data_IF_732808166822
#
_entry.id   IF_732808166822
#
_cell.length_a   1.000
_cell.length_b   1.000
_cell.length_c   1.000
_cell.angle_alpha   90.00
_cell.angle_beta   90.00
_cell.angle_gamma   90.00
#
_symmetry.space_group_name_H-M   'P 1'
#
loop_
_entity.id
_entity.type
_entity.pdbx_description
1 polymer ?
#
# COMPACT_ATOMS: atom_id res chain seq x y z
N UNK A 1 12.04 -107.97 50.18
CA UNK A 1 10.89 -107.73 50.17
C UNK A 1 10.85 -106.48 49.28
N UNK A 2 10.32 -105.71 48.51
CA UNK A 2 9.84 -106.12 47.40
C UNK A 2 10.75 -105.47 46.18
N UNK A 3 11.03 -106.26 45.37
CA UNK A 3 11.96 -105.91 44.05
C UNK A 3 10.96 -105.77 43.21
N UNK A 4 10.31 -104.24 42.96
CA UNK A 4 9.44 -104.54 41.46
C UNK A 4 10.04 -105.26 40.66
N UNK A 5 10.19 -106.21 40.02
CA UNK A 5 10.44 -106.79 38.51
C UNK A 5 9.66 -106.49 38.10
N UNK A 6 9.85 -104.50 37.31
CA UNK A 6 9.29 -104.51 36.33
C UNK A 6 10.01 -104.89 34.94
N UNK A 7 8.46 -105.72 34.04
CA UNK A 7 9.13 -106.27 33.04
C UNK A 7 10.06 -105.62 32.03
N UNK A 8 10.88 -106.05 31.37
CA UNK A 8 11.63 -105.39 30.36
C UNK A 8 11.10 -104.62 28.96
N UNK A 9 9.52 -105.13 28.91
CA UNK A 9 8.82 -104.34 27.66
C UNK A 9 8.43 -103.04 28.82
N UNK A 10 8.15 -103.10 29.63
CA UNK A 10 8.05 -101.93 30.25
C UNK A 10 8.84 -100.33 30.69
N UNK A 11 10.28 -101.25 30.88
CA UNK A 11 11.44 -100.26 31.11
C UNK A 11 11.59 -99.93 29.45
N UNK A 12 11.24 -100.48 28.11
CA UNK A 12 11.56 -100.36 26.78
C UNK A 12 10.91 -98.73 26.84
N UNK A 13 9.51 -99.28 27.08
CA UNK A 13 8.47 -98.09 26.64
C UNK A 13 8.53 -96.81 27.96
N UNK A 14 9.30 -97.11 29.07
CA UNK A 14 9.70 -95.80 29.90
C UNK A 14 10.88 -95.18 29.16
N UNK A 15 11.60 -96.01 28.55
CA UNK A 15 12.89 -95.52 27.66
C UNK A 15 12.44 -94.33 26.34
N UNK A 16 12.01 -95.02 25.97
CA UNK A 16 10.87 -93.78 24.49
C UNK A 16 10.23 -93.24 24.94
N UNK A 17 9.26 -93.19 26.26
CA UNK A 17 8.71 -92.25 26.69
C UNK A 17 9.83 -90.83 26.94
N UNK A 18 10.71 -91.16 27.89
CA UNK A 18 11.97 -90.86 28.02
C UNK A 18 12.53 -89.92 27.03
N UNK A 19 12.52 -90.78 25.86
CA UNK A 19 13.46 -89.85 24.51
C UNK A 19 12.48 -88.80 23.76
N UNK A 20 11.12 -89.30 24.03
CA UNK A 20 10.45 -88.20 23.25
C UNK A 20 10.28 -87.31 24.29
N UNK A 21 9.97 -87.16 25.62
CA UNK A 21 9.88 -86.35 26.47
C UNK A 21 11.39 -85.14 26.39
N UNK A 22 12.76 -85.63 26.42
CA UNK A 22 13.90 -84.87 25.94
C UNK A 22 13.78 -84.24 24.43
N UNK A 23 13.50 -85.04 23.48
CA UNK A 23 13.36 -84.37 22.07
C UNK A 23 12.05 -83.49 22.41
N UNK A 24 11.29 -83.74 22.55
CA UNK A 24 9.93 -82.51 23.03
C UNK A 24 10.50 -80.85 23.52
N UNK A 25 11.36 -81.71 24.53
CA UNK A 25 11.43 -80.47 25.22
C UNK A 25 12.66 -79.43 24.69
N UNK A 26 13.64 -80.30 24.09
CA UNK A 26 14.60 -79.68 22.93
C UNK A 26 14.26 -79.20 22.06
N UNK A 27 12.95 -79.43 21.28
CA UNK A 27 12.49 -79.07 20.66
C UNK A 27 11.69 -78.02 20.85
N UNK A 28 11.15 -77.75 22.27
CA UNK A 28 10.31 -76.74 22.87
C UNK A 28 11.24 -75.09 23.35
N UNK A 29 12.35 -75.92 23.71
CA UNK A 29 13.33 -75.23 24.11
C UNK A 29 14.12 -73.85 23.14
N UNK A 30 14.12 -74.76 21.72
CA UNK A 30 14.58 -74.00 20.36
C UNK A 30 13.67 -73.41 20.26
N UNK A 31 12.35 -74.09 19.99
CA UNK A 31 11.24 -72.49 19.57
C UNK A 31 11.20 -71.61 20.39
N UNK A 32 11.15 -71.76 22.05
CA UNK A 32 11.23 -70.73 23.07
C UNK A 32 12.69 -69.95 22.53
N UNK A 33 13.63 -70.04 22.36
CA UNK A 33 14.87 -69.36 22.20
C UNK A 33 14.92 -68.47 20.71
N UNK A 34 14.10 -69.36 20.25
CA UNK A 34 13.45 -68.33 18.61
C UNK A 34 12.62 -67.28 18.90
N UNK A 35 11.45 -67.56 19.55
CA UNK A 35 10.81 -66.67 19.91
C UNK A 35 11.51 -65.78 20.68
N UNK A 36 12.11 -65.48 21.58
CA UNK A 36 12.63 -64.62 22.40
C UNK A 36 13.77 -63.82 21.52
N UNK A 37 14.48 -64.24 20.72
CA UNK A 37 15.33 -63.79 19.86
C UNK A 37 14.17 -62.59 18.96
N UNK A 38 13.17 -63.25 18.03
CA UNK A 38 12.51 -62.00 17.79
C UNK A 38 12.25 -61.21 18.54
N UNK A 39 11.30 -61.30 19.83
CA UNK A 39 11.02 -60.40 20.54
C UNK A 39 12.28 -59.30 21.06
N UNK A 40 13.15 -60.01 21.22
CA UNK A 40 14.05 -58.99 21.42
C UNK A 40 14.84 -58.65 20.40
N UNK A 41 14.81 -58.82 19.10
CA UNK A 41 15.08 -58.21 17.77
C UNK A 41 13.58 -56.69 17.14
N UNK A 42 12.18 -57.31 17.35
CA UNK A 42 10.85 -56.71 17.57
C UNK A 42 11.50 -55.08 18.74
N UNK A 43 11.67 -55.15 19.87
CA UNK A 43 11.82 -54.19 20.77
C UNK A 43 12.99 -53.47 20.66
N UNK A 44 14.23 -53.64 19.68
CA UNK A 44 14.56 -52.99 19.44
C UNK A 44 14.47 -51.91 18.26
N UNK A 45 14.02 -52.63 17.54
CA UNK A 45 13.64 -52.24 16.34
C UNK A 45 12.28 -51.06 16.79
N UNK A 46 11.77 -51.27 17.58
CA UNK A 46 10.24 -50.27 18.28
C UNK A 46 11.57 -49.09 18.95
N UNK A 47 12.22 -49.68 19.75
CA UNK A 47 13.46 -48.26 20.16
C UNK A 47 14.34 -47.10 19.20
N UNK A 48 14.61 -48.11 18.11
CA UNK A 48 15.07 -46.99 17.00
C UNK A 48 13.72 -46.80 16.49
N UNK A 49 12.53 -47.17 16.07
CA UNK A 49 11.55 -46.42 15.30
C UNK A 49 11.08 -45.09 15.94
N UNK A 50 11.16 -45.50 17.77
CA UNK A 50 11.02 -44.16 18.77
C UNK A 50 11.86 -43.18 18.70
N UNK A 51 13.47 -43.30 18.52
CA UNK A 51 14.44 -42.80 18.27
C UNK A 51 14.12 -41.36 16.81
N UNK A 52 14.27 -42.44 15.94
CA UNK A 52 13.52 -41.75 14.66
C UNK A 52 12.11 -40.95 14.56
N UNK A 53 11.35 -41.24 15.31
CA UNK A 53 10.26 -40.30 15.82
C UNK A 53 10.66 -39.10 16.45
N UNK A 54 11.06 -38.97 17.44
CA UNK A 54 11.65 -38.02 18.25
C UNK A 54 12.82 -36.92 17.39
N UNK A 55 13.34 -37.55 16.29
CA UNK A 55 14.47 -37.05 15.54
C UNK A 55 13.33 -36.07 14.27
N UNK A 56 12.51 -36.50 14.43
CA UNK A 56 11.65 -36.15 13.08
C UNK A 56 10.68 -35.00 13.77
N UNK A 57 10.17 -35.06 14.76
CA UNK A 57 9.73 -34.30 15.79
C UNK A 57 10.45 -33.10 16.01
N UNK A 58 11.57 -33.27 16.19
CA UNK A 58 13.02 -32.02 16.73
C UNK A 58 12.82 -31.03 15.70
N UNK A 59 13.18 -32.30 14.33
CA UNK A 59 13.23 -31.71 13.10
C UNK A 59 12.05 -30.38 12.26
N UNK A 60 10.92 -30.83 12.62
CA UNK A 60 10.00 -30.30 12.35
C UNK A 60 9.63 -29.23 13.28
N UNK A 61 9.84 -29.37 14.30
CA UNK A 61 10.01 -28.13 15.65
C UNK A 61 10.98 -27.08 14.99
N UNK A 62 12.18 -27.40 14.64
CA UNK A 62 13.29 -26.45 13.75
C UNK A 62 12.71 -25.78 12.53
N UNK A 63 12.07 -26.27 12.15
CA UNK A 63 11.43 -25.96 10.41
C UNK A 63 11.06 -25.41 10.28
N UNK A 64 9.56 -25.47 11.33
CA UNK A 64 8.98 -24.59 11.93
C UNK A 64 9.40 -22.89 12.67
N UNK A 65 10.45 -23.08 13.05
CA UNK A 65 11.06 -22.27 13.90
C UNK A 65 11.46 -21.21 12.45
N UNK A 66 12.73 -21.67 12.11
CA UNK A 66 13.18 -21.04 10.63
C UNK A 66 11.67 -20.85 9.55
N UNK A 67 10.93 -21.44 9.27
CA UNK A 67 10.19 -21.34 8.28
C UNK A 67 9.67 -19.66 9.16
N UNK A 68 8.92 -19.84 10.52
CA UNK A 68 8.28 -18.39 10.90
C UNK A 68 9.54 -16.81 10.81
N UNK A 69 10.48 -17.62 11.16
CA UNK A 69 11.96 -16.58 10.62
C UNK A 69 11.79 -16.27 9.63
N UNK A 70 12.17 -17.02 8.72
CA UNK A 70 12.03 -16.28 7.45
C UNK A 70 10.32 -15.31 6.90
N UNK A 71 9.35 -16.03 7.60
CA UNK A 71 8.40 -15.10 7.06
C UNK A 71 8.36 -13.38 7.71
N UNK A 72 9.00 -13.40 9.36
CA UNK A 72 9.03 -12.40 10.07
C UNK A 72 10.17 -11.28 9.24
N UNK A 73 11.13 -12.42 8.89
CA UNK A 73 12.70 -11.03 7.67
C UNK A 73 11.73 -10.77 6.30
N UNK A 74 11.01 -11.50 5.97
CA UNK A 74 10.43 -11.12 4.60
C UNK A 74 9.53 -9.90 4.63
N UNK A 75 8.56 -9.88 6.09
CA UNK A 75 7.65 -8.70 6.47
C UNK A 75 8.36 -7.54 6.73
N UNK A 76 9.64 -8.02 7.24
CA UNK A 76 10.63 -6.57 7.25
C UNK A 76 10.80 -5.73 6.34
N UNK A 77 11.79 -6.81 5.59
CA UNK A 77 12.15 -6.63 4.87
C UNK A 77 11.18 -5.35 3.50
N UNK A 78 10.23 -6.30 3.35
CA UNK A 78 8.91 -5.12 2.66
C UNK A 78 8.67 -4.18 3.13
N UNK A 79 8.46 -4.06 4.33
CA UNK A 79 8.17 -2.93 5.28
C UNK A 79 9.47 -1.88 4.75
N UNK A 80 10.49 -2.18 4.91
CA UNK A 80 11.75 -1.47 4.68
C UNK A 80 11.81 -0.86 3.29
N UNK A 81 11.05 -1.86 2.43
CA UNK A 81 11.18 -1.19 0.66
C UNK A 81 10.10 -0.44 0.58
N UNK A 82 8.72 -0.29 1.37
CA UNK A 82 7.51 0.57 0.84
C UNK A 82 8.45 2.13 1.30
N UNK A 83 8.90 1.75 3.18
CA UNK A 83 9.65 2.68 3.83
C UNK A 83 10.27 3.84 2.91
N UNK A 84 11.68 2.99 2.47
CA UNK A 84 12.66 3.70 1.41
C UNK A 84 11.48 4.16 -0.16
N UNK A 85 10.81 3.77 -0.57
CA UNK A 85 9.93 3.69 -1.88
C UNK A 85 9.19 5.29 -1.58
N UNK A 86 8.24 5.34 -0.74
CA UNK A 86 7.78 6.54 0.12
C UNK A 86 8.53 7.69 0.05
N UNK A 87 9.85 7.58 0.52
CA UNK A 87 11.46 8.71 1.01
C UNK A 87 11.34 8.99 -0.45
N UNK A 88 12.03 8.01 -1.74
CA UNK A 88 11.87 8.30 -2.46
C UNK A 88 11.12 9.22 -3.93
N UNK A 89 9.77 8.40 -3.66
CA UNK A 89 8.85 9.71 -4.01
C UNK A 89 8.80 10.72 -3.45
N UNK A 90 8.74 11.11 -1.85
CA UNK A 90 8.78 12.27 -1.79
C UNK A 90 9.86 13.03 -2.34
N UNK A 91 11.03 12.43 -2.02
CA UNK A 91 12.13 13.26 -2.73
C UNK A 91 11.92 13.80 -4.43
N UNK A 92 11.58 13.07 -5.19
CA UNK A 92 11.11 13.57 -6.56
C UNK A 92 9.89 14.46 -6.20
N UNK A 93 8.79 14.27 -5.47
CA UNK A 93 8.18 15.26 -5.45
C UNK A 93 8.45 16.69 -4.76
N UNK A 94 9.40 16.86 -4.33
CA UNK A 94 10.27 17.61 -3.32
C UNK A 94 10.92 18.44 -4.52
N UNK A 95 11.91 17.65 -5.82
CA UNK A 95 12.74 18.02 -6.41
C UNK A 95 12.11 19.10 -7.87
N UNK A 96 10.60 18.19 -8.01
CA UNK A 96 9.81 18.69 -8.76
C UNK A 96 9.15 19.89 -8.54
N UNK A 97 9.07 20.12 -7.62
CA UNK A 97 8.12 21.51 -6.71
C UNK A 97 9.29 22.50 -6.99
N UNK A 98 10.50 22.38 -6.60
CA UNK A 98 11.25 23.65 -6.66
C UNK A 98 11.40 23.98 -8.17
N UNK A 99 11.62 22.96 -9.58
CA UNK A 99 11.21 23.29 -10.70
C UNK A 99 9.91 23.63 -11.25
N UNK A 100 9.06 23.45 -10.66
CA UNK A 100 8.00 23.92 -10.72
C UNK A 100 7.62 25.47 -10.26
N UNK A 101 8.25 25.85 -9.26
CA UNK A 101 7.79 27.09 -8.42
C UNK A 101 8.95 27.95 -9.30
N UNK A 102 10.35 27.26 -9.77
CA UNK A 102 11.44 28.95 -10.33
C UNK A 102 10.54 28.63 -11.53
N UNK A 103 9.90 27.46 -12.16
CA UNK A 103 8.65 28.29 -13.80
C UNK A 103 7.96 29.18 -13.63
N UNK A 104 7.43 29.13 -12.42
CA UNK A 104 5.80 29.73 -12.23
C UNK A 104 6.51 31.42 -12.17
N UNK A 105 7.56 31.23 -11.00
CA UNK A 105 8.21 32.54 -10.75
C UNK A 105 8.82 33.48 -12.37
N UNK A 106 9.32 32.36 -13.05
CA UNK A 106 9.43 33.27 -14.22
C UNK A 106 8.78 33.49 -15.24
N UNK A 107 7.54 32.70 -15.32
CA UNK A 107 6.17 33.35 -16.05
C UNK A 107 5.57 34.75 -15.17
N UNK A 108 5.66 34.38 -14.37
CA UNK A 108 5.11 35.96 -13.62
C UNK A 108 6.29 36.86 -13.39
N UNK A 109 7.35 36.85 -13.58
CA UNK A 109 8.36 37.66 -13.70
C UNK A 109 8.03 38.37 -15.26
N UNK A 110 8.05 37.82 -16.14
CA UNK A 110 7.80 37.63 -17.93
C UNK A 110 6.04 38.58 -17.65
N UNK A 111 4.99 37.92 -17.50
CA UNK A 111 3.77 38.68 -17.02
C UNK A 111 4.12 40.46 -16.70
N UNK A 112 4.77 40.30 -15.14
CA UNK A 112 4.78 41.76 -14.29
C UNK A 112 6.07 42.64 -15.39
N UNK A 113 6.99 42.14 -16.39
CA UNK A 113 7.45 42.94 -17.51
C UNK A 113 6.71 43.02 -18.54
N UNK A 114 5.83 42.59 -18.99
CA UNK A 114 4.95 42.47 -20.05
C UNK A 114 4.20 43.73 -19.68
N UNK A 115 3.30 43.89 -18.50
CA UNK A 115 2.63 44.85 -17.68
C UNK A 115 3.03 46.63 -17.57
N UNK A 116 4.36 46.53 -17.29
CA UNK A 116 5.14 47.60 -17.41
C UNK A 116 5.56 48.10 -18.33
N UNK A 117 4.98 47.31 -20.09
CA UNK A 117 5.17 47.54 -21.01
C UNK A 117 3.59 48.84 -20.89
N UNK A 118 4.64 50.43 -21.62
CA UNK A 118 4.14 51.53 -21.52
C UNK A 118 2.75 51.58 -22.44
N UNK A 119 2.81 50.76 -23.66
CA UNK A 119 2.11 50.54 -24.48
C UNK A 119 0.62 49.18 -23.98
N UNK A 120 0.85 48.38 -23.56
CA UNK A 120 0.43 47.34 -22.40
C UNK A 120 -0.61 47.87 -21.16
N UNK A 121 0.37 48.81 -20.39
CA UNK A 121 -0.49 49.80 -19.01
C UNK A 121 -1.17 50.40 -19.82
N UNK A 122 -1.19 51.01 -20.64
CA UNK A 122 -2.40 52.20 -21.26
C UNK A 122 -3.30 51.91 -21.56
N UNK A 123 -3.50 50.29 -22.51
CA UNK A 123 -4.12 49.62 -23.02
C UNK A 123 -5.49 49.08 -21.51
N UNK A 124 -4.61 48.92 -20.63
CA UNK A 124 -5.01 47.92 -19.62
C UNK A 124 -6.24 49.29 -18.49
N UNK A 125 -5.34 50.59 -18.80
CA UNK A 125 -6.17 51.58 -17.98
C UNK A 125 -6.85 51.80 -19.42
N UNK A 126 -7.27 51.79 -20.01
CA UNK A 126 -8.26 51.92 -21.09
C UNK A 126 -9.59 51.38 -21.31
N UNK A 127 -8.92 49.54 -21.17
CA UNK A 127 -9.84 48.81 -20.96
C UNK A 127 -10.64 49.03 -19.68
N UNK A 128 -10.12 49.36 -18.61
CA UNK A 128 -10.59 49.75 -17.36
C UNK A 128 -11.82 50.16 -17.24
N UNK A 129 -11.67 51.77 -17.92
CA UNK A 129 -12.00 52.84 -18.16
C UNK A 129 -13.38 52.38 -18.79
N UNK A 130 -13.19 51.58 -19.64
CA UNK A 130 -14.47 51.29 -20.39
C UNK A 130 -15.12 50.28 -19.67
N UNK A 131 -14.96 49.48 -18.75
CA UNK A 131 -15.63 48.56 -18.18
C UNK A 131 -16.61 49.48 -16.84
N UNK A 132 -16.00 50.43 -16.05
CA UNK A 132 -16.71 51.94 -15.39
C UNK A 132 -18.02 52.44 -16.43
N UNK A 133 -17.65 52.67 -17.31
CA UNK A 133 -18.31 53.45 -18.86
C UNK A 133 -19.72 52.39 -19.08
N UNK A 134 -19.51 51.38 -19.63
CA UNK A 134 -20.01 50.68 -19.84
C UNK A 134 -21.65 50.37 -19.66
N UNK A 135 -22.00 50.01 -18.38
CA UNK A 135 -23.56 50.84 -17.78
C UNK A 135 -24.38 51.89 -18.68
N UNK A 136 -23.62 52.81 -18.94
CA UNK A 136 -23.54 54.29 -19.47
C UNK A 136 -24.16 54.25 -21.13
N UNK A 137 -23.40 53.69 -21.82
CA UNK A 137 -23.02 53.45 -23.02
C UNK A 137 -24.43 53.19 -23.46
N UNK A 138 -25.75 52.32 -23.09
CA UNK A 138 -26.86 52.19 -23.26
C UNK A 138 -27.52 53.68 -23.57
N UNK A 139 -27.00 54.71 -22.97
CA UNK A 139 -27.73 56.06 -23.33
C UNK A 139 -26.98 56.95 -24.41
N UNK A 140 -26.07 56.31 -24.81
CA UNK A 140 -25.64 57.17 -26.07
C UNK A 140 -26.11 57.16 -27.70
N UNK A 141 -25.89 57.75 -28.40
CA UNK A 141 -26.54 57.65 -29.72
C UNK A 141 -25.97 55.99 -30.81
N UNK A 142 -26.43 55.19 -31.30
CA UNK A 142 -26.23 54.35 -31.70
C UNK A 142 -24.82 54.29 -32.27
N UNK A 143 -24.47 55.13 -33.34
CA UNK A 143 -23.32 55.32 -33.89
C UNK A 143 -21.82 56.01 -32.98
N UNK A 144 -22.10 56.44 -31.94
CA UNK A 144 -20.65 56.71 -31.32
C UNK A 144 -21.25 55.24 -30.25
N UNK A 145 -21.92 55.13 -30.13
CA UNK A 145 -21.77 53.23 -28.99
C UNK A 145 -21.19 52.25 -29.92
N UNK A 146 -21.45 52.15 -31.30
CA UNK A 146 -20.94 51.46 -32.39
C UNK A 146 -19.39 51.70 -32.09
N UNK A 147 -18.54 52.91 -32.83
CA UNK A 147 -17.41 53.47 -32.58
C UNK A 147 -16.52 53.29 -31.10
N UNK A 148 -17.30 53.16 -30.09
CA UNK A 148 -17.02 52.92 -28.87
C UNK A 148 -16.17 51.49 -28.58
N UNK A 149 -17.68 50.21 -29.01
CA UNK A 149 -17.47 49.08 -29.30
C UNK A 149 -16.49 48.36 -29.68
N UNK A 150 -16.09 48.82 -31.35
CA UNK A 150 -15.17 48.68 -31.86
C UNK A 150 -13.71 49.17 -31.28
N UNK A 151 -13.48 50.35 -30.48
CA UNK A 151 -12.31 50.69 -30.29
C UNK A 151 -12.00 49.57 -29.21
N UNK A 152 -12.65 49.41 -28.07
CA UNK A 152 -13.10 48.00 -26.95
C UNK A 152 -12.74 47.11 -27.52
N UNK A 153 -12.91 46.57 -28.82
CA UNK A 153 -12.79 45.37 -28.92
C UNK A 153 -11.27 45.56 -29.66
N UNK A 154 -10.42 46.45 -30.06
CA UNK A 154 -9.20 46.47 -30.23
C UNK A 154 -8.40 46.14 -29.31
N UNK A 155 -8.51 47.13 -28.23
CA UNK A 155 -7.78 47.20 -27.14
C UNK A 155 -7.74 45.43 -26.49
N UNK A 156 -9.36 44.62 -26.28
CA UNK A 156 -9.42 43.57 -26.06
C UNK A 156 -8.32 42.66 -26.51
N UNK A 157 -8.76 42.57 -27.84
CA UNK A 157 -7.50 41.80 -28.47
C UNK A 157 -6.17 41.92 -28.51
N UNK A 158 -5.51 43.19 -28.55
CA UNK A 158 -4.22 43.54 -27.92
C UNK A 158 -3.94 42.98 -26.45
N UNK A 159 -5.37 43.36 -25.22
CA UNK A 159 -4.65 42.49 -24.31
C UNK A 159 -4.80 40.91 -24.28
N UNK A 160 -5.48 40.60 -25.10
CA UNK A 160 -6.06 38.73 -25.55
C UNK A 160 -4.59 38.04 -25.52
N UNK A 161 -2.97 38.46 -25.38
CA UNK A 161 -1.87 37.41 -25.00
C UNK A 161 -1.83 37.45 -23.84
N UNK A 162 -2.08 38.60 -22.89
CA UNK A 162 -1.93 38.48 -21.67
C UNK A 162 -2.93 38.13 -20.73
N UNK A 163 -3.91 38.52 -20.85
CA UNK A 163 -5.16 37.76 -20.78
C UNK A 163 -4.57 36.44 -20.34
N UNK A 164 -4.37 35.54 -22.17
CA UNK A 164 -4.24 34.28 -22.03
C UNK A 164 -3.18 33.62 -21.33
N UNK A 165 -1.69 34.48 -20.94
CA UNK A 165 -0.95 34.39 -20.26
C UNK A 165 -0.86 34.06 -18.89
N UNK A 166 -2.13 35.36 -18.07
CA UNK A 166 -2.58 34.98 -16.80
C UNK A 166 -3.55 33.75 -16.47
N UNK A 167 -4.28 33.50 -17.47
CA UNK A 167 -4.80 32.42 -17.29
C UNK A 167 -4.75 30.71 -17.57
N UNK A 168 -3.35 30.71 -18.00
CA UNK A 168 -2.91 29.61 -18.45
C UNK A 168 -2.70 28.87 -17.39
N UNK A 169 -2.83 27.24 -17.79
CA UNK A 169 -2.45 26.79 -16.31
C UNK A 169 -0.78 26.40 -15.95
N UNK A 170 -0.34 26.03 -15.16
CA UNK A 170 0.81 25.27 -14.92
C UNK A 170 1.60 25.16 -15.91
N UNK A 171 3.14 25.89 -15.89
CA UNK A 171 3.94 26.00 -16.90
C UNK A 171 4.32 24.44 -17.11
N UNK A 172 4.47 23.99 -18.18
CA UNK A 172 4.87 22.58 -18.34
C UNK A 172 6.23 22.24 -18.21
N UNK A 173 7.10 21.45 -17.37
CA UNK A 173 8.47 21.40 -17.59
C UNK A 173 8.81 20.61 -18.37
N UNK A 174 8.64 19.77 -19.51
CA UNK A 174 8.69 18.86 -20.46
C UNK A 174 10.19 17.92 -19.68
N UNK A 175 9.76 17.56 -18.87
CA UNK A 175 10.66 16.45 -17.79
C UNK A 175 10.44 15.22 -18.13
N UNK A 176 11.02 14.31 -17.98
CA UNK A 176 10.66 12.81 -18.01
C UNK A 176 9.46 12.63 -16.66
N UNK A 177 8.35 11.41 -17.60
CA UNK A 177 7.53 11.31 -16.42
C UNK A 177 7.91 10.14 -15.57
N UNK A 178 7.72 10.62 -13.93
CA UNK A 178 8.14 9.55 -12.97
C UNK A 178 7.02 9.26 -11.99
N UNK A 179 6.61 8.30 -12.07
CA UNK A 179 5.74 7.51 -11.08
C UNK A 179 5.93 7.74 -9.83
N UNK A 180 4.69 8.10 -9.01
CA UNK A 180 4.72 8.43 -7.67
C UNK A 180 3.51 7.58 -7.33
N UNK A 181 3.86 6.80 -5.87
CA UNK A 181 2.94 5.58 -5.53
C UNK A 181 2.00 6.98 -3.73
N UNK A 182 0.53 6.46 -4.26
CA UNK A 182 -0.09 6.71 -2.82
C UNK A 182 -0.32 5.27 -2.33
N UNK A 183 -0.02 4.99 -1.07
CA UNK A 183 -0.40 3.63 -0.35
C UNK A 183 -1.81 3.35 0.38
N UNK A 184 -2.03 2.79 -0.09
CA UNK A 184 -3.93 2.43 0.76
C UNK A 184 -3.61 0.58 0.93
N UNK A 185 -4.27 1.08 2.49
CA UNK A 185 -4.29 -0.36 3.12
C UNK A 185 -5.98 0.12 3.97
N UNK A 186 -7.03 -1.28 3.69
CA UNK A 186 -7.98 -1.29 4.75
C UNK A 186 -7.80 -2.93 5.84
N UNK A 187 -8.56 -2.28 6.63
CA UNK A 187 -8.62 -3.31 7.74
C UNK A 187 -9.95 -3.19 8.13
N UNK A 188 -10.82 -4.49 8.28
CA UNK A 188 -10.11 -5.75 7.95
C UNK A 188 -9.84 -6.00 6.18
N UNK A 189 -9.02 -6.98 5.62
CA UNK A 189 -8.62 -6.78 4.12
C UNK A 189 -9.99 -7.52 4.25
N UNK A 190 -10.39 -8.43 4.65
CA UNK A 190 -11.67 -9.06 3.71
C UNK A 190 -12.46 -8.87 4.79
N UNK A 191 -14.10 -8.96 4.12
CA UNK A 191 -15.44 -8.60 5.06
C UNK A 191 -15.80 -7.19 4.72
N UNK A 192 -16.30 -6.36 6.06
CA UNK A 192 -17.05 -5.31 5.87
C UNK A 192 -16.04 -4.44 6.85
N UNK A 193 -14.95 -3.23 5.64
CA UNK A 193 -14.24 -2.38 6.13
C UNK A 193 -14.44 -1.78 7.24
N UNK A 194 -13.41 -1.72 8.01
CA UNK A 194 -13.81 -0.85 9.11
C UNK A 194 -12.95 0.33 9.52
N UNK A 195 -11.29 0.29 9.11
CA UNK A 195 -10.53 1.67 8.43
C UNK A 195 -10.06 1.53 6.79
N UNK A 196 -10.02 2.72 6.79
CA UNK A 196 -8.96 2.85 5.56
C UNK A 196 -8.04 3.91 5.73
N UNK A 197 -6.81 3.60 5.40
CA UNK A 197 -5.37 4.63 5.54
C UNK A 197 -4.62 4.77 4.06
N UNK A 198 -4.59 6.14 3.78
CA UNK A 198 -4.13 6.60 2.30
C UNK A 198 -2.42 7.33 2.89
N UNK A 199 -1.83 6.58 2.52
CA UNK A 199 -0.30 7.47 2.83
C UNK A 199 0.69 7.94 1.42
N UNK A 200 0.49 9.14 1.50
CA UNK A 200 0.54 10.02 0.66
C UNK A 200 2.47 10.47 0.69
N UNK A 201 3.28 10.56 -0.35
CA UNK A 201 4.78 10.61 -0.17
C UNK A 201 4.76 11.90 0.16
N UNK A 202 4.30 12.92 0.80
CA UNK A 202 4.28 13.95 0.90
C UNK A 202 4.51 14.63 2.43
N UNK A 203 5.34 15.75 2.98
CA UNK A 203 5.94 15.84 4.36
C UNK A 203 4.54 16.07 5.46
N UNK A 204 4.18 15.16 6.41
CA UNK A 204 3.10 15.65 7.36
C UNK A 204 2.95 16.85 7.76
N UNK A 205 4.43 17.84 7.72
CA UNK A 205 3.93 19.26 7.11
C UNK A 205 3.17 20.04 6.62
N UNK A 206 2.67 19.06 5.52
CA UNK A 206 2.02 19.77 4.79
C UNK A 206 0.13 20.05 5.79
N UNK A 207 -0.23 19.22 5.93
CA UNK A 207 -1.15 19.08 7.03
C UNK A 207 -1.26 20.52 7.93
N UNK A 208 0.15 20.20 9.33
CA UNK A 208 0.25 20.39 10.48
C UNK A 208 0.37 22.01 9.92
N UNK A 209 1.12 22.45 9.26
CA UNK A 209 1.59 23.83 8.93
C UNK A 209 0.72 24.66 7.78
N UNK A 210 -1.04 23.97 7.40
CA UNK A 210 -0.95 24.75 6.67
C UNK A 210 -1.54 26.09 6.48
N UNK A 211 -2.07 26.88 7.83
CA UNK A 211 -1.93 28.15 7.31
C UNK A 211 -0.98 29.32 7.18
N UNK A 212 0.58 28.48 7.56
CA UNK A 212 1.53 29.42 7.04
C UNK A 212 2.18 29.16 5.99
N UNK A 213 2.10 28.00 5.46
CA UNK A 213 2.52 27.01 3.85
C UNK A 213 2.13 27.99 3.12
N UNK A 214 3.00 28.48 1.93
CA UNK A 214 2.37 28.51 0.12
C UNK A 214 1.69 27.26 -0.11
N UNK A 215 1.04 27.56 -0.73
CA UNK A 215 0.29 26.73 -1.98
C UNK A 215 1.28 26.37 -2.60
N UNK A 216 1.80 24.97 -2.34
CA UNK A 216 2.97 23.85 -3.28
C UNK A 216 2.24 22.96 -3.97
N UNK A 217 3.46 22.22 -4.67
CA UNK A 217 3.00 21.04 -4.94
C UNK A 217 2.60 20.23 -4.00
N UNK A 218 3.47 19.95 -2.97
CA UNK A 218 3.04 18.95 -1.90
C UNK A 218 1.67 19.00 -1.44
N UNK A 219 1.50 20.77 -1.00
CA UNK A 219 -0.18 20.96 -0.58
C UNK A 219 -1.22 20.67 -1.90
N UNK A 220 -0.86 20.98 -3.01
CA UNK A 220 -1.78 20.35 -3.97
C UNK A 220 -2.15 18.96 -4.19
N UNK A 221 -1.28 18.37 -3.90
CA UNK A 221 -0.87 17.02 -3.88
C UNK A 221 -1.93 16.46 -2.64
N UNK A 222 -1.70 16.87 -1.66
CA UNK A 222 -2.13 16.40 0.03
C UNK A 222 -3.18 16.66 -0.69
N UNK A 223 -4.28 17.63 -0.72
CA UNK A 223 -5.48 18.54 -0.92
C UNK A 223 -6.47 17.26 -2.02
N UNK A 224 -5.74 17.37 -3.15
CA UNK A 224 -6.48 16.48 -4.16
C UNK A 224 -6.54 15.13 -3.62
N UNK A 225 -5.70 14.04 -3.04
CA UNK A 225 -5.65 12.49 -2.85
C UNK A 225 -7.03 13.28 -1.23
N UNK A 226 -6.98 13.71 -0.46
CA UNK A 226 -7.89 13.85 0.51
C UNK A 226 -9.40 14.40 0.01
N UNK A 227 -9.31 15.32 -1.23
CA UNK A 227 -10.21 15.28 -1.53
C UNK A 227 -10.89 14.19 -2.52
N UNK A 228 -10.22 13.18 -3.30
CA UNK A 228 -10.45 11.91 -3.88
C UNK A 228 -10.90 10.72 -2.81
N UNK A 229 -10.24 11.01 -1.58
CA UNK A 229 -10.91 9.68 -0.27
C UNK A 229 -12.14 10.69 0.07
N UNK A 230 -12.33 11.47 0.05
CA UNK A 230 -13.41 12.30 0.50
C UNK A 230 -14.60 12.26 -0.18
N UNK A 231 -14.34 12.08 -1.74
CA UNK A 231 -15.43 11.94 -2.86
C UNK A 231 -15.56 10.26 -2.57
N UNK A 232 -14.45 9.29 -2.56
CA UNK A 232 -14.91 7.56 -2.44
C UNK A 232 -16.11 7.66 -1.52
N UNK A 233 -15.44 8.16 0.09
CA UNK A 233 -16.44 8.23 1.63
C UNK A 233 -17.43 8.40 0.91
N UNK A 234 -17.63 9.06 0.03
CA UNK A 234 -19.33 9.74 -0.41
C UNK A 234 -20.02 8.87 -1.19
N UNK A 235 -19.28 8.33 -2.30
CA UNK A 235 -19.86 7.37 -3.40
C UNK A 235 -20.37 6.03 -2.39
N UNK A 236 -19.71 5.81 -1.55
CA UNK A 236 -19.47 4.39 -0.73
C UNK A 236 -20.80 5.00 0.16
N UNK A 237 -21.22 5.62 0.68
CA UNK A 237 -22.12 5.84 1.65
C UNK A 237 -21.43 6.81 3.22
N UNK A 238 -20.39 6.49 3.00
CA UNK A 238 -19.30 6.86 4.43
C UNK A 238 -19.41 8.61 4.57
N UNK A 239 -19.87 9.22 3.70
CA UNK A 239 -19.15 10.64 3.58
C UNK A 239 -19.04 11.51 5.00
N UNK A 240 -19.93 10.73 6.32
CA UNK A 240 -19.68 11.51 7.66
C UNK A 240 -18.47 10.94 8.43
N UNK A 241 -17.77 9.73 7.66
CA UNK A 241 -16.97 8.99 8.28
C UNK A 241 -15.47 9.95 8.84
N UNK A 242 -14.81 10.27 9.88
CA UNK A 242 -14.39 10.93 10.45
C UNK A 242 -12.68 10.88 9.58
N UNK A 243 -12.13 11.98 9.22
CA UNK A 243 -10.78 11.95 8.52
C UNK A 243 -9.67 12.55 9.51
N UNK A 244 -8.96 11.50 9.96
CA UNK A 244 -7.82 11.87 10.96
C UNK A 244 -6.60 11.92 9.88
N UNK A 245 -5.46 12.78 10.12
CA UNK A 245 -4.59 12.93 9.76
C UNK A 245 -3.20 12.81 10.65
N UNK A 246 -2.26 11.98 10.15
CA UNK A 246 -1.27 11.00 11.22
C UNK A 246 0.22 11.43 10.69
N UNK A 247 1.20 10.86 11.29
CA UNK A 247 2.99 10.91 10.20
C UNK A 247 3.05 9.48 10.19
N UNK A 248 3.25 8.81 9.01
CA UNK A 248 3.88 7.56 8.60
C UNK A 248 5.53 7.78 8.11
N UNK A 249 6.97 7.16 8.43
CA UNK A 249 7.53 7.38 8.24
C UNK A 249 8.30 9.06 7.98
N UNK A 250 7.48 10.24 8.24
CA UNK A 250 7.76 11.53 7.99
C UNK A 250 6.83 11.85 6.61
N UNK A 251 5.88 10.82 5.71
CA UNK A 251 5.05 11.87 4.74
C UNK A 251 3.36 11.54 5.70
N UNK A 252 2.60 12.22 5.09
CA UNK A 252 1.26 12.25 5.50
C UNK A 252 0.28 10.88 5.19
N UNK A 253 -0.09 10.65 6.53
CA UNK A 253 -1.01 9.33 6.46
C UNK A 253 -2.59 9.98 6.75
N UNK A 254 -3.67 10.01 5.48
CA UNK A 254 -5.10 10.13 5.97
C UNK A 254 -5.82 8.40 6.49
N UNK A 255 -6.26 8.82 7.32
CA UNK A 255 -6.74 7.97 8.53
C UNK A 255 -8.23 8.15 8.32
N UNK A 256 -9.35 6.99 8.03
CA UNK A 256 -10.56 7.20 7.89
C UNK A 256 -11.04 6.05 8.69
N UNK A 257 -11.84 6.33 9.84
CA UNK A 257 -13.00 5.62 10.81
C UNK A 257 -13.97 5.17 9.89
N UNK A 258 -14.12 3.99 9.53
CA UNK A 258 -15.44 3.71 9.14
C UNK A 258 -16.51 3.20 10.02
N UNK A 259 -15.88 2.39 10.62
CA UNK A 259 -17.04 1.82 11.89
C UNK A 259 -18.31 1.55 11.99
N UNK A 260 -19.23 2.87 12.37
CA UNK A 260 -20.76 2.46 12.12
C UNK A 260 -21.08 2.95 10.79
N UNK A 261 -20.47 3.44 9.87
CA UNK A 261 -20.52 3.74 8.76
C UNK A 261 -20.94 2.32 7.71
N UNK A 262 -22.11 2.22 6.94
CA UNK A 262 -22.43 0.76 6.52
C UNK A 262 -21.76 1.20 5.23
N UNK A 263 -20.67 1.32 4.82
CA UNK A 263 -19.85 0.95 3.11
C UNK A 263 -20.43 0.38 2.32
N UNK A 264 -20.72 0.67 1.22
CA UNK A 264 -21.21 -0.06 0.11
C UNK A 264 -20.48 0.30 -0.64
N UNK A 265 -20.23 -0.76 -1.49
CA UNK A 265 -19.23 -1.12 -2.42
C UNK A 265 -17.94 -1.65 -2.28
N UNK A 266 -16.82 -1.54 -2.92
CA UNK A 266 -15.90 -2.36 -3.03
C UNK A 266 -14.87 -0.76 -2.94
N UNK A 267 -14.55 -0.57 -1.63
CA UNK A 267 -13.70 0.62 -1.13
C UNK A 267 -11.81 0.91 -2.36
N UNK A 268 -11.61 -0.98 -2.30
CA UNK A 268 -10.41 -0.51 -3.10
C UNK A 268 -10.32 -0.24 -4.57
N UNK A 269 -11.61 -0.69 -5.10
CA UNK A 269 -11.80 -0.34 -6.84
C UNK A 269 -11.98 0.90 -6.63
N UNK A 270 -12.93 1.69 -5.71
CA UNK A 270 -13.42 2.95 -5.39
C UNK A 270 -12.19 3.87 -5.55
N UNK A 271 -10.90 3.46 -4.59
CA UNK A 271 -9.68 4.25 -4.57
C UNK A 271 -8.68 4.12 -5.66
N UNK A 272 -8.74 2.75 -6.48
CA UNK A 272 -8.03 3.56 -7.44
C UNK A 272 -8.88 4.00 -8.74
N UNK A 273 -10.09 4.00 -9.02
CA UNK A 273 -10.95 4.65 -9.65
C UNK A 273 -10.59 6.14 -9.34
N UNK A 274 -10.82 6.81 -8.05
CA UNK A 274 -10.36 7.83 -7.56
C UNK A 274 -8.66 8.44 -8.15
N UNK A 275 -7.79 7.70 -7.56
CA UNK A 275 -6.44 7.85 -8.20
C UNK A 275 -6.44 8.39 -9.90
N UNK A 276 -7.12 7.38 -10.21
CA UNK A 276 -7.17 7.24 -11.77
C UNK A 276 -7.52 8.95 -12.71
N UNK A 277 -8.47 8.67 -11.70
CA UNK A 277 -9.29 10.06 -11.89
C UNK A 277 -8.82 11.22 -11.63
N UNK A 278 -7.41 11.43 -10.66
CA UNK A 278 -6.96 12.57 -9.92
C UNK A 278 -5.88 12.71 -11.56
N UNK A 279 -4.90 11.31 -12.06
CA UNK A 279 -4.02 11.65 -12.63
C UNK A 279 -4.51 12.42 -13.78
N UNK A 280 -5.96 12.29 -14.30
CA UNK A 280 -6.35 13.38 -15.46
C UNK A 280 -6.88 14.84 -15.04
N UNK A 281 -6.89 14.94 -13.69
CA UNK A 281 -7.50 16.08 -13.45
C UNK A 281 -6.69 17.53 -12.85
N UNK A 282 -5.40 16.49 -12.63
CA UNK A 282 -4.16 17.11 -11.66
C UNK A 282 -3.21 17.43 -13.11
N UNK A 283 -3.82 18.76 -13.38
CA UNK A 283 -2.74 19.45 -14.24
C UNK A 283 -1.37 19.85 -13.75
N UNK A 284 -1.36 20.17 -12.24
CA UNK A 284 0.20 20.26 -11.51
C UNK A 284 1.21 19.18 -11.66
N UNK A 285 0.75 18.19 -11.44
CA UNK A 285 1.13 16.81 -11.76
C UNK A 285 1.64 16.67 -12.76
N UNK A 286 0.90 16.67 -13.65
CA UNK A 286 1.33 16.57 -15.82
C UNK A 286 2.42 18.01 -15.76
N UNK A 287 1.90 18.77 -14.96
CA UNK A 287 3.27 19.98 -15.65
C UNK A 287 4.62 19.29 -15.06
N UNK A 288 4.37 19.04 -13.94
CA UNK A 288 5.54 18.69 -12.77
C UNK A 288 6.50 17.30 -13.27
N UNK A 289 5.64 16.98 -14.23
CA UNK A 289 6.12 15.44 -14.78
C UNK A 289 5.86 14.46 -13.93
N UNK A 290 5.04 14.36 -13.01
CA UNK A 290 4.49 13.21 -12.03
C UNK A 290 3.73 12.64 -12.51
N UNK A 291 3.42 11.13 -12.58
CA UNK A 291 2.12 10.29 -12.48
C UNK A 291 2.13 9.97 -11.32
N UNK A 292 0.59 9.75 -11.05
CA UNK A 292 -0.22 9.05 -9.17
C UNK A 292 -0.47 7.10 -9.85
N UNK A 293 -0.21 6.69 -8.54
CA UNK A 293 -0.58 5.47 -8.42
C UNK A 293 -0.81 5.17 -7.82
N UNK A 294 -1.91 4.65 -7.49
CA UNK A 294 -2.62 3.42 -6.31
C UNK A 294 -2.02 2.00 -5.59
N UNK A 295 -1.67 1.74 -4.56
CA UNK A 295 -0.95 0.72 -4.56
C UNK A 295 -1.23 0.02 -3.03
N UNK A 296 -2.38 -0.73 -3.19
CA UNK A 296 -2.79 -1.35 -2.20
C UNK A 296 -1.86 -2.59 -1.00
N UNK A 297 -1.71 -2.36 0.06
CA UNK A 297 -0.64 -2.78 1.35
C UNK A 297 -1.62 -3.85 2.20
N UNK A 298 -1.01 -4.19 2.72
CA UNK A 298 -1.86 -5.43 4.07
C UNK A 298 -1.14 -3.81 5.09
N UNK A 299 -2.55 -3.53 6.00
CA UNK A 299 -2.61 -2.66 7.34
C UNK A 299 -1.54 -3.16 8.26
N UNK A 300 -0.88 -4.39 8.34
CA UNK A 300 0.21 -4.34 9.14
C UNK A 300 1.47 -4.14 8.39
N UNK A 301 1.73 -3.72 7.33
CA UNK A 301 2.72 -3.08 6.51
C UNK A 301 2.82 -1.33 6.99
N UNK A 302 1.92 -1.12 7.03
CA UNK A 302 1.39 0.32 7.67
C UNK A 302 1.48 1.19 9.22
N UNK A 303 1.11 -0.51 10.13
CA UNK A 303 1.37 -0.46 11.66
C UNK A 303 3.01 -0.15 12.19
N UNK A 304 3.29 0.79 12.78
CA UNK A 304 4.84 1.15 14.04
C UNK A 304 4.96 -0.05 14.22
N UNK A 305 6.34 -0.80 14.28
CA UNK A 305 6.84 -1.28 15.23
C UNK A 305 6.73 -1.03 16.20
N UNK A 306 6.28 -1.38 17.42
CA UNK A 306 6.36 -1.49 19.02
C UNK A 306 7.26 -1.67 19.17
N UNK A 307 8.46 -0.46 19.87
CA UNK A 307 9.46 -0.59 20.17
C UNK A 307 9.76 -1.10 21.55
#
# INVERSE_FOLDING_TARGET
MSGIQTSPAVIAVLDDIAKWKAKGDAEFGGSMAEVDREEDSARRAIEEAQRQLLALATLRAELREKHAQVGAEAERRERAALRAGLSTDRAVIEARAAKLEAAIATREAELQRQLQDPEIAAAVEEYEKFVEVEASLASLPASYRRAILDHHEKIRRRLEPVIAASNAGPPMLGLETVGVGVLFAVDPAEGAPEALVAVLPVPFSVCRDWAERKEDLASQFAYRVVAAVSRLLTRVGAGGAPIQYAELAGCLAVQVWLGDCDAQGDLREGALEEIDALREEADELGAAGIELYGLWVRAAMLADEEV
#
